data_IF_022403796775
#
_entry.id   IF_022403796775
#
_cell.length_a   1.000
_cell.length_b   1.000
_cell.length_c   1.000
_cell.angle_alpha   90.00
_cell.angle_beta   90.00
_cell.angle_gamma   90.00
#
_symmetry.space_group_name_H-M   'P 1'
#
loop_
_entity.id
_entity.type
_entity.pdbx_description
1 polymer ?
#
# COMPACT_ATOMS: atom_id res chain seq x y z
N UNK A 1 0.70 3.91 3.48
CA UNK A 1 1.32 2.68 4.04
C UNK A 1 2.04 1.80 2.47
N UNK A 2 2.48 1.33 3.16
CA UNK A 2 3.40 0.17 1.85
C UNK A 2 4.63 -1.00 2.71
N UNK A 3 5.07 -1.54 1.43
CA UNK A 3 5.78 -2.36 2.41
C UNK A 3 7.27 -2.21 1.71
N UNK A 4 7.85 -0.45 2.25
CA UNK A 4 8.91 -0.15 1.96
C UNK A 4 10.04 -0.29 2.82
N UNK A 5 10.00 -1.01 3.83
CA UNK A 5 11.16 -1.46 4.96
C UNK A 5 11.38 -2.69 4.39
N UNK A 6 12.07 -3.69 3.04
CA UNK A 6 12.26 -4.76 2.97
C UNK A 6 13.68 -4.68 2.24
N UNK A 7 14.13 -5.85 1.79
CA UNK A 7 15.47 -5.87 0.88
C UNK A 7 15.21 -5.60 -0.59
N UNK A 8 14.49 -4.89 -0.90
CA UNK A 8 13.41 -4.60 -2.61
C UNK A 8 14.00 -3.21 -2.47
N UNK A 9 14.60 -3.45 -3.59
CA UNK A 9 14.65 -2.17 -4.28
C UNK A 9 13.69 -1.32 -4.86
N UNK A 10 13.02 -2.09 -5.25
CA UNK A 10 11.55 -2.35 -6.12
C UNK A 10 10.50 -1.54 -4.72
N UNK A 11 10.27 -2.01 -3.60
CA UNK A 11 9.18 -1.44 -2.92
C UNK A 11 9.56 -0.11 -2.32
N UNK A 12 10.76 -0.13 -2.27
CA UNK A 12 11.36 1.39 -1.02
C UNK A 12 11.53 2.44 -2.45
N UNK A 13 11.88 1.93 -3.40
CA UNK A 13 11.78 3.11 -4.32
C UNK A 13 10.18 3.89 -4.74
N UNK A 14 9.09 3.07 -5.12
CA UNK A 14 8.12 3.31 -5.10
C UNK A 14 7.48 3.89 -4.11
N UNK A 15 7.55 3.76 -3.03
CA UNK A 15 7.11 3.97 -1.89
C UNK A 15 8.12 5.58 -1.84
N UNK A 16 9.09 5.69 -1.86
CA UNK A 16 9.36 6.63 -1.76
C UNK A 16 9.43 7.89 -3.08
N UNK A 17 8.98 7.63 -4.20
CA UNK A 17 8.11 8.11 -5.52
C UNK A 17 6.89 8.29 -4.83
N UNK A 18 6.00 7.78 -4.61
CA UNK A 18 4.47 7.64 -3.96
C UNK A 18 4.72 8.72 -2.90
N UNK A 19 5.83 8.78 -1.90
CA UNK A 19 6.03 9.91 -0.59
C UNK A 19 6.21 11.32 -1.70
N UNK A 20 7.21 11.31 -2.28
CA UNK A 20 7.43 12.49 -2.97
C UNK A 20 6.29 13.14 -3.80
N UNK A 21 6.02 12.48 -4.48
CA UNK A 21 5.06 12.64 -5.59
C UNK A 21 3.54 13.74 -4.78
N UNK A 22 2.91 12.66 -3.29
CA UNK A 22 2.33 13.24 -2.98
C UNK A 22 2.59 15.03 -2.16
N UNK A 23 3.92 15.10 -1.40
CA UNK A 23 4.24 16.70 -0.99
C UNK A 23 4.55 17.49 -2.44
N UNK A 24 4.98 17.04 -3.86
CA UNK A 24 4.83 18.14 -4.73
C UNK A 24 3.29 18.16 -5.09
N UNK A 25 1.92 17.70 -4.57
CA UNK A 25 0.93 17.69 -4.54
C UNK A 25 0.58 19.08 -3.69
N UNK A 26 1.31 19.33 -2.87
CA UNK A 26 1.04 20.33 -1.70
C UNK A 26 0.40 19.22 -0.55
N UNK A 27 0.56 17.82 -0.30
CA UNK A 27 -0.04 17.22 0.64
C UNK A 27 1.15 17.11 2.21
N UNK A 28 0.62 17.09 2.91
CA UNK A 28 1.60 16.63 4.36
C UNK A 28 1.87 15.16 4.52
N UNK A 29 2.63 14.86 3.92
CA UNK A 29 2.48 12.54 4.13
C UNK A 29 3.31 12.38 5.08
N UNK A 30 3.12 11.30 5.82
CA UNK A 30 4.20 10.57 6.79
C UNK A 30 4.00 9.09 5.84
N UNK A 31 4.95 8.25 6.52
CA UNK A 31 5.37 7.11 6.16
C UNK A 31 4.63 6.37 7.36
N UNK A 32 3.83 5.15 7.70
CA UNK A 32 3.45 4.51 8.30
C UNK A 32 4.29 2.87 8.44
N UNK A 33 5.16 2.94 9.51
CA UNK A 33 6.19 1.55 9.62
C UNK A 33 5.90 0.80 10.23
N UNK A 34 5.79 -0.54 9.63
CA UNK A 34 5.18 -1.48 10.13
C UNK A 34 6.48 -2.56 11.01
N UNK A 35 7.53 -2.12 10.07
CA UNK A 35 8.54 -3.17 9.79
C UNK A 35 8.92 -3.72 11.55
N UNK A 36 8.98 -2.95 12.32
CA UNK A 36 9.33 -3.54 14.12
C UNK A 36 8.42 -4.60 13.94
N UNK A 37 7.48 -5.47 13.49
CA UNK A 37 7.22 -6.83 13.67
C UNK A 37 7.82 -7.87 12.57
N UNK A 38 9.01 -7.35 12.13
CA UNK A 38 9.71 -8.63 11.64
C UNK A 38 10.69 -7.39 11.03
N UNK A 39 12.14 -7.67 11.78
CA UNK A 39 13.75 -6.76 11.72
C UNK A 39 13.85 -7.68 10.62
N UNK A 40 14.49 -6.93 9.22
CA UNK A 40 14.91 -7.46 7.99
C UNK A 40 16.51 -8.11 8.56
N UNK A 41 16.53 -9.06 8.39
CA UNK A 41 18.28 -9.57 8.82
C UNK A 41 18.71 -9.40 7.40
N UNK A 42 20.30 -8.38 7.73
CA UNK A 42 20.80 -8.13 6.64
C UNK A 42 20.54 -6.66 5.65
N UNK A 43 21.73 -6.16 4.84
CA UNK A 43 21.57 -5.31 3.79
C UNK A 43 20.85 -4.12 4.18
N UNK A 44 20.32 -3.63 4.73
CA UNK A 44 19.49 -2.68 4.92
C UNK A 44 20.29 -1.10 4.85
N UNK A 45 21.05 -1.20 5.82
CA UNK A 45 22.49 -0.18 5.32
C UNK A 45 22.18 0.99 4.24
N UNK A 46 22.22 0.08 2.77
CA UNK A 46 22.12 1.34 2.26
C UNK A 46 21.12 1.78 2.07
N UNK A 47 19.29 1.22 2.21
CA UNK A 47 18.59 1.68 2.08
C UNK A 47 18.28 3.04 3.41
N UNK A 48 18.61 2.68 4.65
CA UNK A 48 18.70 3.53 6.20
C UNK A 48 19.67 4.76 5.51
N UNK A 49 20.53 4.66 5.05
CA UNK A 49 21.49 6.06 4.97
C UNK A 49 20.51 6.51 3.42
N UNK A 50 19.89 6.39 2.34
CA UNK A 50 19.33 6.65 1.79
C UNK A 50 18.11 7.63 2.42
N UNK A 51 17.33 6.77 3.33
CA UNK A 51 16.08 7.07 3.30
C UNK A 51 16.38 8.41 4.57
N UNK A 52 17.34 7.91 5.46
CA UNK A 52 17.24 9.19 6.69
C UNK A 52 18.39 10.75 5.45
N UNK A 53 18.82 10.87 4.59
CA UNK A 53 19.15 11.66 3.76
C UNK A 53 17.92 12.42 3.26
N UNK A 54 17.03 11.42 3.05
CA UNK A 54 16.23 12.08 2.08
C UNK A 54 14.84 12.80 3.28
N UNK A 55 15.21 12.64 4.72
CA UNK A 55 14.45 13.63 5.32
C UNK A 55 13.09 13.26 4.89
N UNK A 56 12.27 12.21 4.94
CA UNK A 56 10.97 11.58 4.95
C UNK A 56 10.55 11.44 6.70
N UNK A 57 9.13 12.24 6.60
CA UNK A 57 8.21 12.08 8.18
C UNK A 57 8.13 10.60 7.82
N UNK A 58 8.49 9.69 9.05
CA UNK A 58 8.32 8.58 8.67
C UNK A 58 7.68 8.03 10.65
N UNK A 59 6.62 7.19 10.62
CA UNK A 59 6.28 7.30 11.89
C UNK A 59 6.17 5.58 11.91
N UNK A 60 7.21 5.34 13.07
CA UNK A 60 7.27 3.64 13.52
C UNK A 60 5.77 3.10 14.10
N UNK A 61 4.91 2.11 14.08
CA UNK A 61 4.32 1.61 14.70
C UNK A 61 4.38 0.00 14.99
N UNK A 62 4.71 -0.08 16.14
CA UNK A 62 4.55 -1.28 17.03
C UNK A 62 3.68 -2.34 17.21
N UNK A 63 2.24 -1.79 17.49
CA UNK A 63 1.23 -2.42 17.04
C UNK A 63 0.19 -1.66 16.44
N UNK A 64 -1.07 -2.59 16.31
CA UNK A 64 -2.22 -2.07 15.90
C UNK A 64 -3.50 -0.86 16.54
N UNK A 65 -2.80 -0.92 17.90
CA UNK A 65 -3.35 0.59 18.53
C UNK A 65 -2.56 1.59 18.19
N UNK A 66 -1.15 1.79 17.80
CA UNK A 66 -0.53 2.90 17.52
C UNK A 66 -1.45 3.40 16.06
N UNK A 67 -1.92 2.33 14.81
CA UNK A 67 -2.59 2.41 13.80
C UNK A 67 -3.75 3.31 14.38
N UNK A 68 -4.49 2.46 14.82
CA UNK A 68 -5.69 3.46 15.50
C UNK A 68 -5.87 4.83 16.09
N UNK A 69 -4.43 5.54 16.90
CA UNK A 69 -4.28 6.39 17.32
C UNK A 69 -3.96 7.56 16.37
N UNK A 70 -3.45 6.85 14.80
CA UNK A 70 -3.31 7.96 13.72
C UNK A 70 -4.69 8.14 13.22
N UNK A 71 -5.80 8.03 13.22
CA UNK A 71 -6.91 8.74 13.23
C UNK A 71 -6.76 10.01 13.89
N UNK A 72 -6.29 10.39 14.35
CA UNK A 72 -6.60 11.53 15.37
C UNK A 72 -5.32 12.79 14.99
N UNK A 73 -4.86 12.48 14.13
CA UNK A 73 -3.72 12.99 13.13
C UNK A 73 -3.82 12.83 11.84
N UNK A 74 -4.66 11.98 11.32
CA UNK A 74 -4.60 12.20 9.90
C UNK A 74 -5.82 11.90 9.16
N UNK A 75 -6.13 12.56 8.24
CA UNK A 75 -7.62 12.41 7.52
C UNK A 75 -7.56 11.99 6.06
N UNK A 76 -6.36 11.37 5.52
CA UNK A 76 -6.72 10.07 4.46
C UNK A 76 -5.53 9.18 4.67
N UNK A 77 -5.67 7.98 4.74
CA UNK A 77 -4.62 6.62 4.77
C UNK A 77 -4.74 6.51 3.34
N UNK A 78 -3.77 5.65 2.58
CA UNK A 78 -3.44 5.30 1.41
C UNK A 78 -2.47 4.10 1.37
N UNK A 79 -2.72 3.41 1.27
CA UNK A 79 -1.93 1.74 0.57
C UNK A 79 -1.49 2.34 -0.60
N UNK A 80 0.03 1.67 -0.70
CA UNK A 80 0.50 2.11 -1.96
C UNK A 80 0.92 1.26 -2.55
N UNK A 81 1.38 1.03 -4.21
CA UNK A 81 1.87 0.06 -4.90
C UNK A 81 3.18 -1.01 -4.39
N UNK A 82 2.15 -2.31 -4.09
CA UNK A 82 3.19 -3.16 -4.09
C UNK A 82 2.54 -4.28 -3.72
N UNK A 83 2.81 -5.97 -3.70
CA UNK A 83 2.16 -7.11 -2.95
C UNK A 83 1.16 -6.83 -1.81
N UNK A 84 0.61 -5.49 -1.40
CA UNK A 84 0.43 -5.55 0.27
C UNK A 84 -1.55 -6.28 0.07
N UNK A 85 -1.55 -6.34 -0.39
CA UNK A 85 -3.15 -7.39 -0.88
C UNK A 85 -2.78 -8.74 -1.02
N UNK A 86 -1.49 -8.93 -0.82
CA UNK A 86 -1.28 -10.57 -0.82
C UNK A 86 -2.10 -11.28 0.41
N UNK A 87 -2.95 -12.36 0.43
CA UNK A 87 -3.49 -12.74 1.52
C UNK A 87 -2.54 -13.32 2.72
N UNK A 88 -0.65 -13.65 2.29
CA UNK A 88 -0.14 -14.31 3.33
C UNK A 88 0.48 -13.18 4.04
N UNK A 89 0.11 -11.72 3.73
CA UNK A 89 1.03 -10.49 4.46
C UNK A 89 -0.13 -10.50 5.57
N UNK A 90 0.54 -9.29 6.37
CA UNK A 90 -0.26 -8.41 7.08
C UNK A 90 -2.02 -8.72 7.32
N UNK A 91 -2.63 -9.62 7.38
CA UNK A 91 -3.78 -9.65 7.23
C UNK A 91 -4.83 -8.82 6.72
N UNK A 92 -5.47 -7.70 7.43
CA UNK A 92 -6.17 -6.76 7.50
C UNK A 92 -5.38 -5.55 7.13
N UNK A 93 -4.63 -5.28 7.24
CA UNK A 93 -3.63 -4.04 7.63
C UNK A 93 -3.53 -3.30 6.40
N UNK A 94 -3.25 -3.49 5.41
CA UNK A 94 -3.48 -3.27 4.31
C UNK A 94 -4.85 -2.79 3.69
N UNK A 95 -5.73 -3.47 4.11
CA UNK A 95 -7.01 -2.81 3.68
C UNK A 95 -7.39 -2.23 4.73
N UNK A 96 -6.63 -1.24 5.65
CA UNK A 96 -6.75 0.07 6.46
C UNK A 96 -8.14 -0.08 7.39
N UNK A 97 -8.22 -1.41 7.67
CA UNK A 97 -9.19 -1.83 8.57
C UNK A 97 -9.14 -1.13 10.22
N UNK A 98 -7.71 -0.63 10.63
CA UNK A 98 -7.82 0.43 11.50
C UNK A 98 -8.20 1.81 10.78
N UNK A 99 -8.56 2.00 10.02
CA UNK A 99 -8.88 3.68 9.63
C UNK A 99 -10.58 3.65 10.09
N UNK A 100 -10.63 4.85 10.58
CA UNK A 100 -12.20 4.95 10.84
C UNK A 100 -13.17 4.95 9.80
N UNK A 101 -14.42 5.24 10.05
CA UNK A 101 -15.34 4.84 8.86
C UNK A 101 -15.08 6.39 8.21
N UNK A 102 -15.01 7.94 8.49
CA UNK A 102 -15.17 9.21 7.98
C UNK A 102 -13.72 9.65 7.72
N UNK A 103 -13.08 8.53 7.35
CA UNK A 103 -11.53 9.06 7.00
C UNK A 103 -11.32 8.41 5.71
N UNK A 104 -10.85 9.22 4.68
CA UNK A 104 -10.55 8.64 3.50
C UNK A 104 -9.36 7.97 3.43
N UNK A 105 -10.31 6.75 2.57
CA UNK A 105 -9.37 5.19 2.19
C UNK A 105 -8.79 5.49 0.77
N UNK A 106 -7.52 5.47 0.28
CA UNK A 106 -6.68 5.65 -1.30
C UNK A 106 -6.06 4.07 -1.15
N UNK A 107 -6.40 3.29 -2.27
CA UNK A 107 -5.64 2.40 -2.76
C UNK A 107 -4.93 2.54 -4.27
N UNK A 108 -3.75 2.69 -4.57
CA UNK A 108 -3.30 2.96 -5.43
C UNK A 108 -1.84 2.25 -6.05
N UNK A 109 -2.49 1.12 -7.00
CA UNK A 109 -2.00 0.06 -7.24
C UNK A 109 -1.59 -0.90 -6.31
N UNK A 110 -2.13 -1.04 -5.63
CA UNK A 110 -2.15 -2.89 -4.46
C UNK A 110 -2.57 -4.18 -5.74
N UNK A 111 -1.35 -5.17 -5.23
CA UNK A 111 -1.61 -6.17 -5.95
C UNK A 111 -1.78 -7.39 -5.06
N UNK A 112 -2.54 -8.26 -5.05
CA UNK A 112 -2.67 -9.65 -4.55
C UNK A 112 -1.38 -10.44 -4.85
N UNK A 113 -0.77 -10.42 -6.04
CA UNK A 113 0.23 -11.28 -6.45
C UNK A 113 0.39 -12.13 -6.57
N UNK A 114 -0.74 -13.46 -6.08
CA UNK A 114 -0.72 -14.70 -6.46
C UNK A 114 -2.83 -14.78 -6.36
N UNK A 115 -2.69 -15.87 -7.02
CA UNK A 115 -4.39 -16.07 -7.56
C UNK A 115 -4.74 -17.62 -6.68
N UNK A 116 -3.84 -17.50 -5.39
CA UNK A 116 -4.90 -18.78 -4.20
C UNK A 116 -5.78 -18.62 -3.72
N UNK A 117 -6.85 -19.50 -3.75
CA UNK A 117 -7.90 -19.47 -3.23
C UNK A 117 -8.41 -19.21 -1.87
N UNK A 118 -8.77 -17.52 -1.57
CA UNK A 118 -8.37 -17.01 -0.31
C UNK A 118 -9.95 -18.31 0.41
N UNK A 119 -10.25 -18.64 1.77
CA UNK A 119 -11.05 -18.76 2.14
C UNK A 119 -12.11 -17.75 2.52
N UNK A 120 -13.36 -18.55 2.20
CA UNK A 120 -14.81 -17.20 1.57
C UNK A 120 -14.70 -16.31 3.03
N UNK A 121 -14.08 -17.07 4.36
CA UNK A 121 -14.36 -16.31 5.72
C UNK A 121 -13.39 -14.69 5.00
N UNK A 122 -12.07 -15.05 4.86
CA UNK A 122 -11.08 -14.08 4.10
C UNK A 122 -11.99 -13.04 3.45
N UNK A 123 -12.67 -13.80 1.72
CA UNK A 123 -13.19 -13.00 0.91
C UNK A 123 -14.25 -11.94 1.42
N UNK A 124 -15.23 -12.84 2.55
CA UNK A 124 -16.48 -11.37 2.90
C UNK A 124 -15.62 -10.74 3.78
N UNK A 125 -14.25 -11.00 4.38
CA UNK A 125 -13.92 -9.73 5.36
C UNK A 125 -13.62 -8.42 4.57
N UNK A 126 -12.90 -9.12 3.67
CA UNK A 126 -11.97 -7.85 2.48
C UNK A 126 -13.10 -7.47 1.86
N UNK A 127 -13.85 -7.93 1.17
CA UNK A 127 -15.26 -7.12 0.76
C UNK A 127 -15.61 -6.14 1.23
N UNK A 128 -16.08 -6.69 2.67
CA UNK A 128 -16.09 -5.36 3.27
C UNK A 128 -15.33 -3.97 3.36
N UNK A 129 -14.33 -4.44 4.17
CA UNK A 129 -12.95 -3.55 3.76
C UNK A 129 -12.81 -2.42 2.35
N UNK A 130 -12.94 -3.55 1.11
CA UNK A 130 -12.96 -2.69 -0.15
C UNK A 130 -14.21 -1.49 -0.64
N UNK A 131 -14.67 -1.96 0.37
CA UNK A 131 -15.76 -1.26 -0.24
C UNK A 131 -15.49 0.25 0.66
N UNK A 132 -14.69 0.18 1.15
CA UNK A 132 -14.83 1.79 2.29
C UNK A 132 -13.37 2.49 1.22
N UNK A 133 -12.91 1.80 0.10
CA UNK A 133 -11.86 2.47 -0.55
C UNK A 133 -12.41 3.48 -1.13
N UNK A 134 -12.07 4.74 -1.62
CA UNK A 134 -12.12 5.70 -2.88
C UNK A 134 -11.42 6.66 -3.28
N UNK A 135 -10.54 6.45 -4.27
CA UNK A 135 -10.79 5.49 -5.39
C UNK A 135 -10.06 4.40 -4.90
N UNK A 136 -9.94 3.34 -5.94
CA UNK A 136 -9.74 1.96 -5.89
C UNK A 136 -8.51 2.07 -7.39
N UNK A 137 -7.34 2.23 -7.45
CA UNK A 137 -6.65 1.70 -8.53
C UNK A 137 -5.53 0.70 -8.59
N UNK A 138 -5.66 -0.19 -9.57
CA UNK A 138 -4.58 -1.75 -8.85
C UNK A 138 -3.60 -1.63 -10.43
N UNK A 139 -2.45 -2.10 -10.02
CA UNK A 139 -1.43 -2.56 -10.87
C UNK A 139 -1.26 -3.26 -12.50
N UNK A 140 -2.49 -4.66 -11.91
CA UNK A 140 -2.64 -5.54 -12.89
C UNK A 140 -4.17 -5.63 -13.48
N UNK A 141 -4.48 -5.66 -14.80
CA UNK A 141 -6.00 -6.27 -15.22
C UNK A 141 -6.15 -6.82 -14.94
N UNK A 142 -5.95 -8.18 -14.77
CA UNK A 142 -6.33 -9.39 -14.01
C UNK A 142 -7.10 -9.31 -12.34
N UNK A 143 -6.33 -7.95 -11.94
CA UNK A 143 -7.01 -7.68 -10.40
C UNK A 143 -7.95 -6.52 -10.44
N UNK A 144 -8.57 -5.73 -12.23
CA UNK A 144 -9.72 -5.21 -11.98
C UNK A 144 -10.71 -6.34 -12.10
N UNK A 145 -10.44 -7.25 -13.24
CA UNK A 145 -11.22 -8.16 -13.56
C UNK A 145 -12.11 -8.96 -12.11
N UNK A 146 -10.74 -9.45 -11.35
CA UNK A 146 -11.01 -10.04 -10.02
C UNK A 146 -11.63 -9.51 -9.29
N UNK A 147 -11.11 -8.06 -9.19
CA UNK A 147 -12.23 -7.33 -8.02
C UNK A 147 -13.30 -6.86 -8.05
N UNK A 148 -14.06 -6.88 -9.70
CA UNK A 148 -15.36 -6.84 -10.11
C UNK A 148 -16.26 -7.66 -9.73
N UNK A 149 -15.52 -9.30 -10.08
CA UNK A 149 -15.95 -10.92 -10.33
C UNK A 149 -16.58 -10.78 -8.60
N UNK A 150 -15.67 -10.77 -7.90
CA UNK A 150 -15.72 -11.24 -6.81
C UNK A 150 -15.88 -10.41 -5.49
N UNK A 151 -16.06 -8.76 -5.89
CA UNK A 151 -16.53 -8.06 -4.63
C UNK A 151 -17.27 -6.52 -5.42
N UNK A 152 -17.57 -6.90 -5.93
CA UNK A 152 -18.75 -5.56 -7.01
C UNK A 152 -18.18 -4.78 -6.53
N UNK A 153 -16.65 -4.10 -6.47
CA UNK A 153 -15.85 -3.32 -6.71
C UNK A 153 -15.71 -2.80 -8.46
N UNK A 154 -16.81 -1.90 -8.60
CA UNK A 154 -16.68 -1.28 -10.32
C UNK A 154 -16.51 0.07 -10.55
N UNK A 155 -16.99 0.76 -9.62
CA UNK A 155 -17.23 2.36 -9.84
C UNK A 155 -16.39 3.43 -9.93
N UNK A 156 -14.75 2.63 -9.61
CA UNK A 156 -13.50 3.51 -9.06
C UNK A 156 -12.59 2.56 -9.78
N UNK A 157 -11.78 1.30 -10.24
CA UNK A 157 -11.22 0.53 -10.64
C UNK A 157 -10.73 1.25 -12.45
N UNK A 158 -9.27 2.16 -11.66
CA UNK A 158 -8.75 2.47 -12.91
C UNK A 158 -7.30 1.72 -12.82
N UNK A 159 -6.43 1.90 -13.61
CA UNK A 159 -5.01 1.49 -13.72
C UNK A 159 -4.06 1.91 -12.98
N UNK A 160 -3.34 1.40 -11.91
CA UNK A 160 -2.28 2.22 -11.54
C UNK A 160 -1.17 2.80 -12.83
N UNK A 161 -0.60 3.19 -12.24
CA UNK A 161 0.44 3.97 -13.34
C UNK A 161 1.37 2.91 -13.91
N UNK A 162 1.42 3.05 -14.79
CA UNK A 162 2.11 2.07 -15.99
C UNK A 162 3.38 3.09 -15.68
N UNK A 163 4.30 2.40 -15.67
CA UNK A 163 5.63 3.16 -15.68
C UNK A 163 5.68 2.87 -17.44
N UNK A 164 6.12 4.50 -17.90
CA UNK A 164 5.98 4.28 -19.30
C UNK A 164 7.21 3.08 -19.37
N UNK A 165 7.47 2.25 -20.36
CA UNK A 165 8.45 2.06 -20.98
C UNK A 165 9.10 2.53 -21.52
N UNK A 166 10.32 2.46 -21.16
CA UNK A 166 11.46 3.06 -22.05
C UNK A 166 11.22 3.05 -23.13
N UNK A 167 11.62 4.40 -24.09
CA UNK A 167 11.81 3.71 -25.35
C UNK A 167 13.63 3.80 -25.66
N UNK A 168 13.44 2.59 -25.99
CA UNK A 168 14.91 2.13 -26.40
C UNK A 168 15.64 0.76 -25.79
N UNK A 169 14.73 0.25 -25.02
CA UNK A 169 15.62 -1.41 -24.96
C UNK A 169 14.97 -2.03 -26.31
N UNK A 170 15.68 -1.69 -27.38
CA UNK A 170 16.12 -3.03 -28.43
C UNK A 170 16.66 -4.25 -28.10
N UNK A 171 16.59 -5.23 -28.62
CA UNK A 171 16.90 -6.50 -28.47
C UNK A 171 18.47 -6.83 -28.52
#
# INVERSE_FOLDING_TARGET
LGMWMTCNYGAVLTSYTLYRTLERMGKKVSLLDFSYTRPAKGHLHGFQKFLAQEKLSIIPMHNLDHAYYMNDHFDTFMVGSDQVWNPGFLGSLFFLDFAKGEKRKIAYGPSMARHDKPSERYLRKISRLLKRFDPISVREQGMVDHLRQHFGCGQHLGHGPRIPAQPGAVA
#
